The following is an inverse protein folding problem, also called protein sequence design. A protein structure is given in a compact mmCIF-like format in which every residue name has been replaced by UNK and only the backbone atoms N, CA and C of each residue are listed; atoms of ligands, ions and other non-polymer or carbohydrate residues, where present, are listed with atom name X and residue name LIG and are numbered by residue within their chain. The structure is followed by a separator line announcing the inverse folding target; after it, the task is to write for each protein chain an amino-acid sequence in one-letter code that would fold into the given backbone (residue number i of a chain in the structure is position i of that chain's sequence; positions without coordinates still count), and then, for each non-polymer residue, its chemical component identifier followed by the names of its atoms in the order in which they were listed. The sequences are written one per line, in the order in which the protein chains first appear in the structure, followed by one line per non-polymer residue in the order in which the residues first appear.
data_IF_017307520472
#
_entry.id   IF_017307520472
#
_cell.length_a   1.000
_cell.length_b   1.000
_cell.length_c   1.000
_cell.angle_alpha   90.00
_cell.angle_beta   90.00
_cell.angle_gamma   90.00
#
_symmetry.space_group_name_H-M   'P 1'
#
loop_
_entity.id
_entity.type
_entity.pdbx_description
1 polymer ?
#
# COMPACT_ATOMS: atom_id res chain seq x y z
N UNK A 1 3.71 -4.87 4.39
CA UNK A 1 4.87 -5.50 4.44
C UNK A 1 4.54 -6.50 5.64
N UNK A 2 5.68 -7.39 5.23
CA UNK A 2 5.54 -8.65 6.86
C UNK A 2 7.19 -8.89 6.33
N UNK A 3 7.98 -9.44 7.75
CA UNK A 3 9.18 -9.54 8.66
C UNK A 3 8.91 -11.02 9.44
N UNK A 4 9.61 -11.80 8.77
CA UNK A 4 9.63 -13.10 9.31
C UNK A 4 11.46 -13.48 9.77
N UNK A 5 11.86 -14.09 10.84
CA UNK A 5 13.16 -14.90 11.12
C UNK A 5 12.94 -16.17 11.38
N UNK A 6 13.79 -16.84 10.23
CA UNK A 6 13.50 -18.40 10.45
C UNK A 6 14.98 -18.61 11.62
N UNK A 7 15.01 -19.59 12.76
CA UNK A 7 15.77 -19.94 13.55
C UNK A 7 16.69 -21.06 12.72
N UNK A 8 17.55 -21.46 13.96
CA UNK A 8 18.46 -22.88 13.85
C UNK A 8 17.38 -24.38 13.88
N UNK A 9 16.21 -24.24 14.61
CA UNK A 9 15.44 -25.07 14.22
C UNK A 9 14.23 -25.40 13.12
N UNK A 10 14.57 -24.10 12.34
CA UNK A 10 13.68 -24.21 11.17
C UNK A 10 12.11 -23.50 11.66
N UNK A 11 11.76 -22.84 13.17
CA UNK A 11 10.78 -22.12 13.65
C UNK A 11 11.06 -21.14 13.24
N UNK A 12 9.76 -20.22 11.82
CA UNK A 12 9.20 -19.31 11.30
C UNK A 12 8.50 -18.22 12.53
N UNK A 13 9.35 -17.26 13.12
CA UNK A 13 8.38 -15.74 13.83
C UNK A 13 8.65 -15.33 13.61
N UNK A 14 7.33 -14.23 13.46
CA UNK A 14 7.09 -13.07 12.84
C UNK A 14 7.58 -11.84 13.40
N UNK A 15 7.35 -10.56 13.01
CA UNK A 15 8.00 -9.13 13.57
C UNK A 15 6.20 -8.91 14.15
N UNK A 16 6.03 -8.67 15.61
CA UNK A 16 4.79 -8.24 15.63
C UNK A 16 4.53 -7.00 15.86
N UNK A 17 3.54 -5.51 15.31
CA UNK A 17 3.53 -4.45 15.77
C UNK A 17 2.63 -3.97 16.60
N UNK A 18 2.39 -3.20 17.21
CA UNK A 18 1.36 -2.61 17.97
C UNK A 18 0.98 -1.26 16.83
N UNK A 19 -0.07 -1.23 16.14
CA UNK A 19 -0.39 -0.30 15.15
C UNK A 19 -1.14 0.68 16.18
N UNK A 20 0.26 1.87 16.69
CA UNK A 20 -0.39 2.82 17.63
C UNK A 20 -1.46 4.12 16.99
N UNK A 21 -2.29 3.57 15.80
CA UNK A 21 -3.19 4.56 14.82
C UNK A 21 -4.90 4.18 15.29
N UNK A 22 -4.48 2.67 16.18
CA UNK A 22 -5.93 2.63 16.85
C UNK A 22 -6.09 2.27 18.31
N UNK A 23 -7.00 2.33 18.98
CA UNK A 23 -7.02 2.31 20.42
C UNK A 23 -6.79 0.73 20.66
N UNK A 24 -7.15 -0.10 20.33
CA UNK A 24 -6.62 -1.83 20.45
C UNK A 24 -5.34 -1.66 21.04
N UNK A 25 -4.53 -2.52 21.69
CA UNK A 25 -3.70 -3.29 21.96
C UNK A 25 -3.34 -4.39 21.04
N UNK A 26 -3.79 -4.49 19.85
CA UNK A 26 -3.93 -5.53 18.68
C UNK A 26 -2.57 -5.46 17.71
N UNK A 27 -1.76 -6.60 17.99
CA UNK A 27 -0.63 -6.51 17.24
C UNK A 27 -0.82 -7.40 15.99
N UNK A 28 -0.13 -6.80 15.24
CA UNK A 28 -0.38 -7.31 13.34
C UNK A 28 1.11 -8.04 12.93
N UNK A 29 1.28 -8.61 12.13
CA UNK A 29 2.57 -8.76 11.69
C UNK A 29 2.76 -8.01 10.48
N UNK A 30 1.88 -7.24 10.53
CA UNK A 30 1.73 -5.94 9.33
C UNK A 30 2.27 -4.97 9.26
N UNK A 31 3.53 -4.52 8.67
CA UNK A 31 4.02 -2.59 8.59
C UNK A 31 3.61 -2.58 7.75
N UNK A 32 3.31 -1.08 7.54
CA UNK A 32 2.76 -0.15 6.75
C UNK A 32 3.92 0.33 5.58
N UNK A 33 3.44 0.19 4.24
CA UNK A 33 4.44 0.28 3.40
C UNK A 33 4.46 1.93 2.99
N UNK A 34 4.71 2.65 4.15
CA UNK A 34 4.57 4.51 4.24
C UNK A 34 5.99 4.76 4.49
N UNK A 35 6.26 5.88 4.12
CA UNK A 35 7.73 6.76 4.18
C UNK A 35 7.12 8.48 4.60
N UNK A 36 7.60 9.40 5.35
CA UNK A 36 7.47 10.03 5.46
C UNK A 36 8.85 11.29 5.64
N UNK A 37 8.87 11.82 5.26
CA UNK A 37 10.38 12.83 5.26
C UNK A 37 10.00 14.35 6.74
N UNK A 38 10.79 14.14 7.53
CA UNK A 38 10.53 14.87 8.83
C UNK A 38 11.20 16.03 8.53
N UNK A 39 12.52 15.54 8.58
CA UNK A 39 13.39 16.45 8.07
C UNK A 39 14.21 16.32 7.59
N UNK A 40 14.94 17.67 6.62
CA UNK A 40 15.96 17.80 5.96
C UNK A 40 17.51 18.92 6.13
N UNK A 41 18.50 18.12 6.69
CA UNK A 41 19.06 19.23 7.21
C UNK A 41 20.44 19.80 6.41
N UNK A 42 21.07 20.64 6.93
CA UNK A 42 22.19 21.79 6.12
C UNK A 42 22.69 21.19 4.71
N UNK A 43 23.24 19.37 5.73
CA UNK A 43 24.03 18.57 4.57
C UNK A 43 23.42 17.71 3.43
N UNK A 44 21.67 18.26 3.23
CA UNK A 44 21.12 17.06 2.71
C UNK A 44 21.15 15.79 3.20
N UNK A 45 21.18 15.38 4.92
CA UNK A 45 20.77 14.63 5.12
C UNK A 45 19.20 14.10 5.18
N UNK A 46 18.49 13.19 5.17
CA UNK A 46 17.06 13.17 5.39
C UNK A 46 16.51 12.29 6.55
N UNK A 47 16.08 12.67 7.58
CA UNK A 47 14.75 12.44 8.53
C UNK A 47 13.52 11.37 8.00
N UNK A 48 13.65 10.36 8.01
CA UNK A 48 12.69 9.62 7.99
C UNK A 48 11.78 9.16 8.84
N UNK A 49 10.28 9.23 8.88
CA UNK A 49 9.14 7.91 9.45
C UNK A 49 8.77 6.94 8.50
N UNK A 50 8.72 5.99 9.49
CA UNK A 50 8.25 4.87 8.72
C UNK A 50 6.68 4.04 9.65
N UNK A 51 6.38 3.43 8.66
CA UNK A 51 5.13 2.45 8.80
C UNK A 51 4.20 3.18 10.19
N UNK A 52 4.02 2.89 11.33
CA UNK A 52 2.87 3.44 11.91
C UNK A 52 3.09 4.79 12.19
N UNK A 53 4.53 5.09 12.52
CA UNK A 53 4.80 6.56 13.03
C UNK A 53 4.74 7.28 11.83
N UNK A 54 5.05 7.06 10.63
CA UNK A 54 4.47 8.08 9.38
C UNK A 54 2.89 7.70 9.37
N UNK A 55 2.18 6.37 9.20
CA UNK A 55 0.47 6.81 9.53
C UNK A 55 0.09 7.91 10.68
N UNK A 56 1.13 7.70 11.77
CA UNK A 56 0.19 8.71 12.86
C UNK A 56 0.49 10.13 12.19
N UNK A 57 1.15 10.41 11.50
CA UNK A 57 1.38 11.80 11.11
C UNK A 57 -0.06 11.95 10.35
N UNK A 58 -0.27 10.99 9.31
CA UNK A 58 -1.86 11.53 8.67
C UNK A 58 -2.53 11.42 9.51
N UNK A 59 -3.21 11.15 10.32
CA UNK A 59 -4.43 10.56 11.43
C UNK A 59 -4.17 11.68 12.47
N UNK A 60 -3.09 12.42 12.86
CA UNK A 60 -3.16 13.18 13.59
C UNK A 60 -4.59 14.73 12.92
N UNK A 61 -5.13 14.36 13.95
CA UNK A 61 -6.26 15.58 13.40
C UNK A 61 -5.97 17.43 13.27
N UNK A 62 -4.76 17.75 14.49
CA UNK A 62 -4.62 19.00 14.43
C UNK A 62 -3.25 19.55 13.85
N UNK A 63 -2.08 17.98 13.05
CA UNK A 63 -1.64 18.30 12.40
C UNK A 63 -2.17 18.13 10.88
N UNK A 64 -1.24 19.08 10.15
CA UNK A 64 -1.84 19.35 8.58
C UNK A 64 -0.12 18.58 8.18
N UNK A 65 -0.05 17.79 7.46
CA UNK A 65 1.60 17.17 6.99
C UNK A 65 1.99 18.29 6.57
N UNK A 66 3.65 18.80 5.93
CA UNK A 66 4.10 18.99 5.62
C UNK A 66 5.27 19.01 4.76
N UNK A 67 5.74 17.71 5.13
CA UNK A 67 6.58 17.11 4.87
C UNK A 67 5.98 15.74 3.71
N UNK A 68 6.90 15.69 2.48
CA UNK A 68 6.64 14.73 1.37
C UNK A 68 6.12 13.56 2.55
N UNK A 69 5.34 12.79 1.68
CA UNK A 69 4.66 11.19 2.03
C UNK A 69 4.59 10.56 1.24
N UNK A 70 4.71 9.24 1.41
CA UNK A 70 5.04 8.24 0.26
C UNK A 70 4.16 7.06 0.21
N UNK A 71 3.58 6.61 -0.34
CA UNK A 71 2.84 5.04 0.00
C UNK A 71 3.23 4.28 -1.65
N UNK A 72 2.94 2.94 -1.42
CA UNK A 72 3.19 1.59 -2.60
C UNK A 72 4.75 2.04 -3.20
N UNK A 73 5.70 2.07 -2.16
CA UNK A 73 7.21 2.32 -2.52
C UNK A 73 7.51 0.89 -3.67
N UNK A 74 6.73 -0.15 -3.49
CA UNK A 74 7.15 -1.35 -4.46
C UNK A 74 6.22 -0.75 -5.62
N UNK A 75 5.97 0.09 -5.87
CA UNK A 75 5.18 -0.22 -7.69
C UNK A 75 6.57 0.67 -8.27
N UNK A 76 7.48 1.52 -7.16
CA UNK A 76 8.86 2.43 -8.06
C UNK A 76 9.55 1.34 -8.08
N UNK A 77 9.71 0.19 -8.15
CA UNK A 77 10.62 -0.79 -9.00
C UNK A 77 10.94 -0.77 -10.17
N UNK A 78 9.92 -0.44 -10.83
CA UNK A 78 9.75 -0.26 -12.34
C UNK A 78 10.51 0.97 -12.25
N UNK A 79 10.88 2.34 -11.88
CA UNK A 79 10.91 3.48 -12.03
C UNK A 79 12.45 4.08 -10.96
N UNK A 80 13.41 2.97 -10.46
CA UNK A 80 14.50 3.54 -9.47
C UNK A 80 15.15 4.14 -9.87
N UNK A 81 15.39 4.76 -11.11
CA UNK A 81 16.32 5.55 -11.33
C UNK A 81 15.68 7.10 -11.33
N UNK A 82 14.19 7.32 -11.46
CA UNK A 82 13.77 8.54 -11.46
C UNK A 82 13.50 9.33 -10.42
N UNK A 83 13.02 10.42 -10.41
CA UNK A 83 13.35 11.25 -9.09
C UNK A 83 12.07 11.79 -8.54
N UNK A 84 12.11 12.36 -7.09
CA UNK A 84 10.92 12.97 -6.28
C UNK A 84 11.46 13.77 -6.22
N UNK A 85 11.08 15.26 -6.09
CA UNK A 85 11.02 16.32 -4.97
C UNK A 85 10.39 16.07 -3.82
N UNK A 86 11.02 16.02 -2.66
CA UNK A 86 10.80 15.45 -1.53
C UNK A 86 10.98 17.35 -0.92
N UNK A 87 10.02 17.29 0.22
CA UNK A 87 10.46 18.18 1.31
C UNK A 87 10.09 18.04 2.55
N UNK A 88 10.39 18.63 3.42
CA UNK A 88 10.32 18.39 5.35
C UNK A 88 9.54 19.24 5.82
N UNK A 89 9.23 19.20 7.16
CA UNK A 89 8.02 19.92 7.37
C UNK A 89 8.39 21.13 8.40
N UNK A 90 9.69 22.03 7.46
CA UNK A 90 9.74 23.20 8.24
C UNK A 90 8.74 24.04 7.01
N UNK A 91 8.53 25.12 7.91
CA UNK A 91 7.79 26.42 7.29
C UNK A 91 8.58 26.72 5.94
N UNK A 92 9.69 27.02 6.08
CA UNK A 92 10.68 27.20 4.88
C UNK A 92 10.23 26.04 4.21
N UNK A 93 10.21 25.19 4.06
CA UNK A 93 10.58 24.22 2.86
C UNK A 93 11.78 23.86 2.57
N UNK A 94 12.64 23.26 3.15
CA UNK A 94 13.98 22.62 2.22
C UNK A 94 13.51 21.58 1.49
N UNK A 95 14.00 21.67 0.44
CA UNK A 95 13.30 20.50 -0.98
C UNK A 95 14.19 20.09 -1.47
N UNK A 96 14.67 18.92 -1.67
CA UNK A 96 15.78 18.39 -2.48
C UNK A 96 15.35 16.48 -3.17
N UNK A 97 15.90 16.62 -4.78
CA UNK A 97 15.25 15.11 -5.15
C UNK A 97 16.40 14.28 -4.78
N UNK A 98 15.35 13.16 -5.00
CA UNK A 98 15.86 12.26 -4.12
C UNK A 98 15.18 10.97 -4.97
N UNK A 99 16.11 9.74 -5.48
CA UNK A 99 15.75 9.11 -6.66
C UNK A 99 14.83 7.83 -5.57
N UNK A 100 14.16 7.31 -6.57
CA UNK A 100 12.96 6.49 -6.20
C UNK A 100 13.82 5.08 -5.53
N UNK A 101 14.29 4.56 -5.91
CA UNK A 101 15.81 4.00 -5.16
C UNK A 101 16.35 4.01 -4.08
N UNK A 102 16.86 5.58 -4.05
CA UNK A 102 17.33 5.60 -2.43
C UNK A 102 15.98 5.83 -1.10
N UNK A 103 14.81 6.29 -1.75
CA UNK A 103 13.83 5.67 -1.15
C UNK A 103 13.17 5.05 -0.48
N UNK A 104 13.30 3.59 -1.29
CA UNK A 104 13.12 2.42 -1.47
C UNK A 104 14.08 1.14 -0.32
N UNK A 105 15.38 2.24 -0.33
CA UNK A 105 15.98 2.08 0.02
C UNK A 105 16.49 2.14 1.68
N UNK A 106 16.04 3.23 1.59
CA UNK A 106 15.68 3.93 3.21
C UNK A 106 14.96 3.12 4.12
N UNK A 107 13.66 2.67 3.61
CA UNK A 107 12.66 1.91 3.56
C UNK A 107 13.15 0.69 4.29
N UNK A 108 13.82 -0.38 3.20
CA UNK A 108 13.85 -1.48 3.56
C UNK A 108 15.00 -1.70 4.88
N UNK A 109 16.14 -0.64 4.72
CA UNK A 109 17.05 -0.84 5.38
C UNK A 109 16.08 -0.61 7.37
N UNK A 110 15.28 0.45 7.13
CA UNK A 110 14.55 0.43 8.50
C UNK A 110 14.01 -0.86 8.62
N UNK A 111 13.41 -1.81 7.98
CA UNK A 111 12.79 -2.74 8.57
C UNK A 111 13.47 -3.96 8.66
N UNK A 112 15.16 -4.14 8.34
CA UNK A 112 15.86 -4.61 9.04
C UNK A 112 16.47 -4.50 9.99
N UNK A 113 16.15 -3.15 9.96
CA UNK A 113 17.10 -2.77 11.67
C UNK A 113 15.72 -3.02 12.59
N UNK A 114 14.64 -3.13 12.00
CA UNK A 114 13.71 -3.19 13.49
C UNK A 114 13.10 -4.71 13.56
N UNK A 115 13.18 -6.00 12.38
CA UNK A 115 13.85 -7.05 13.00
C UNK A 115 14.98 -7.49 13.45
N UNK A 116 16.18 -6.65 13.71
CA UNK A 116 17.08 -7.41 14.21
C UNK A 116 16.73 -6.89 15.55
N UNK A 117 16.76 -5.71 15.82
CA UNK A 117 16.39 -5.23 16.93
C UNK A 117 15.13 -5.75 17.78
N UNK A 118 14.12 -6.63 16.86
CA UNK A 118 13.00 -7.44 17.81
C UNK A 118 13.60 -8.60 17.93
N UNK A 119 14.29 -9.10 17.03
CA UNK A 119 14.90 -10.93 17.67
C UNK A 119 16.02 -10.44 18.55
N UNK A 120 16.75 -9.29 18.72
CA UNK A 120 18.29 -8.98 19.32
C UNK A 120 19.35 -10.17 18.77
N UNK A 121 18.98 -9.99 17.54
CA UNK A 121 20.34 -10.53 16.84
C UNK A 121 20.14 -10.07 15.02
N UNK A 122 21.98 -10.12 14.48
CA UNK A 122 22.08 -9.38 13.42
C UNK A 122 21.88 -10.79 12.03
N UNK A 123 21.16 -10.36 11.63
CA UNK A 123 21.29 -11.54 10.70
C UNK A 123 21.88 -11.17 9.38
N UNK A 124 22.37 -12.87 8.86
CA UNK A 124 23.80 -12.28 7.93
C UNK A 124 22.99 -13.02 6.62
N UNK A 125 21.95 -13.86 6.55
CA UNK A 125 21.11 -13.60 5.12
C UNK A 125 19.78 -13.35 4.89
N UNK A 126 19.60 -12.59 4.22
CA UNK A 126 18.40 -12.38 4.01
C UNK A 126 17.68 -12.27 2.46
N UNK A 127 16.28 -12.83 2.73
CA UNK A 127 15.69 -13.61 1.83
C UNK A 127 14.30 -12.45 1.54
N UNK A 128 14.16 -12.04 0.21
CA UNK A 128 12.77 -11.21 -0.25
C UNK A 128 12.16 -11.89 -1.40
N UNK A 129 10.80 -11.42 -1.02
CA UNK A 129 10.21 -12.04 -2.13
C UNK A 129 9.57 -10.81 -3.02
N UNK A 130 8.83 -10.75 -3.58
CA UNK A 130 8.51 -9.89 -5.08
C UNK A 130 7.41 -10.60 -5.64
N UNK A 131 6.76 -9.46 -6.52
CA UNK A 131 5.96 -9.91 -7.33
C UNK A 131 6.84 -10.47 -9.08
N UNK A 132 6.02 -11.05 -9.36
CA UNK A 132 7.02 -12.33 -10.64
C UNK A 132 7.62 -11.26 -11.82
N UNK A 133 6.44 -10.14 -12.21
CA UNK A 133 7.34 -9.26 -13.10
C UNK A 133 8.77 -8.04 -12.64
N UNK A 134 8.20 -8.05 -11.34
CA UNK A 134 9.48 -7.20 -10.50
C UNK A 134 10.89 -7.46 -9.75
N UNK A 135 10.87 -9.41 -9.63
CA UNK A 135 11.48 -10.34 -8.60
C UNK A 135 12.94 -10.13 -9.33
N UNK A 136 13.12 -10.41 -10.35
CA UNK A 136 14.78 -10.25 -10.94
C UNK A 136 15.38 -8.56 -10.75
N UNK A 137 14.77 -7.61 -11.74
CA UNK A 137 15.07 -6.19 -11.07
C UNK A 137 15.20 -5.54 -9.62
N UNK A 138 14.29 -6.06 -9.18
CA UNK A 138 13.93 -5.85 -7.52
C UNK A 138 15.11 -6.51 -6.50
N UNK A 139 15.56 -7.49 -6.79
CA UNK A 139 16.46 -8.78 -5.86
C UNK A 139 17.63 -8.20 -6.21
N UNK A 140 18.44 -7.97 -7.21
CA UNK A 140 19.14 -7.65 -8.25
C UNK A 140 19.83 -6.27 -7.86
N UNK A 141 18.82 -5.29 -7.44
CA UNK A 141 19.00 -3.58 -7.06
C UNK A 141 19.71 -3.74 -5.56
N UNK A 142 18.46 -5.20 -4.48
CA UNK A 142 18.83 -4.82 -3.32
C UNK A 142 20.30 -5.37 -2.88
N UNK A 143 21.09 -6.39 -4.08
CA UNK A 143 21.81 -7.24 -4.12
C UNK A 143 22.89 -6.66 -3.73
N UNK A 144 22.44 -5.44 -4.68
CA UNK A 144 24.03 -4.60 -5.71
C UNK A 144 24.10 -3.17 -4.68
N UNK A 145 22.82 -2.78 -4.32
CA UNK A 145 23.18 -1.55 -3.82
C UNK A 145 22.72 -1.35 -2.56
N UNK A 146 21.97 -1.77 -1.94
CA UNK A 146 21.17 -2.00 -0.60
C UNK A 146 22.32 -2.49 0.48
N UNK A 147 21.62 -4.07 0.33
CA UNK A 147 22.58 -4.87 1.34
C UNK A 147 23.94 -5.70 0.67
N UNK A 148 24.48 -5.21 0.96
CA UNK A 148 26.24 -5.84 0.27
C UNK A 148 27.33 -6.73 1.25
N UNK A 149 27.88 -7.49 0.67
CA UNK A 149 28.78 -8.28 1.34
C UNK A 149 29.69 -7.47 2.13
N UNK A 150 30.76 -7.58 3.11
CA UNK A 150 30.03 -9.21 3.89
C UNK A 150 29.33 -8.82 4.77
N UNK A 151 28.55 -7.79 5.08
CA UNK A 151 27.33 -7.76 6.14
C UNK A 151 26.64 -8.17 5.80
N UNK A 152 26.04 -8.53 4.55
CA UNK A 152 24.57 -9.31 4.30
C UNK A 152 24.90 -10.12 2.61
N UNK A 153 24.18 -11.69 2.79
CA UNK A 153 24.18 -12.16 2.15
C UNK A 153 22.89 -12.27 1.29
N UNK A 154 22.19 -11.48 0.07
CA UNK A 154 20.88 -11.43 -0.28
C UNK A 154 20.80 -12.70 -1.13
N UNK A 155 19.66 -13.19 -0.68
CA UNK A 155 19.68 -14.42 -1.59
C UNK A 155 19.20 -14.20 -3.28
N UNK A 156 19.93 -14.89 -4.27
CA UNK A 156 20.12 -14.41 -5.69
C UNK A 156 18.26 -14.41 -6.02
N UNK A 157 18.54 -13.82 -7.20
CA UNK A 157 16.96 -14.07 -7.92
C UNK A 157 16.61 -15.45 -8.45
N UNK A 158 17.52 -16.10 -9.06
CA UNK A 158 17.19 -17.94 -9.10
C UNK A 158 16.38 -17.97 -8.09
N UNK A 159 16.86 -18.43 -6.76
CA UNK A 159 16.79 -18.62 -5.61
C UNK A 159 15.84 -18.42 -4.82
N UNK A 160 15.28 -16.98 -5.07
CA UNK A 160 14.01 -16.40 -4.56
C UNK A 160 12.93 -16.60 -5.10
N UNK A 161 11.66 -16.75 -4.55
CA UNK A 161 10.50 -16.67 -4.59
C UNK A 161 9.42 -15.35 -5.14
N UNK A 162 8.90 -15.84 -6.10
CA UNK A 162 8.12 -14.53 -6.01
C UNK A 162 6.99 -14.60 -5.43
N UNK A 163 5.81 -13.88 -5.26
CA UNK A 163 4.71 -13.78 -4.40
C UNK A 163 4.12 -14.86 -4.63
N UNK A 164 3.30 -15.18 -5.78
CA UNK A 164 2.43 -16.61 -5.93
C UNK A 164 2.78 -17.49 -6.01
N UNK A 165 4.20 -18.02 -5.77
CA UNK A 165 4.53 -19.17 -5.49
C UNK A 165 5.10 -19.09 -4.29
N UNK A 166 5.37 -18.32 -3.27
CA UNK A 166 5.40 -18.14 -1.86
C UNK A 166 4.42 -18.58 -1.11
N UNK A 167 3.09 -18.48 -1.70
CA UNK A 167 1.66 -18.88 -1.12
C UNK A 167 1.50 -20.05 -1.38
N UNK A 168 1.38 -20.74 -2.64
CA UNK A 168 1.82 -22.47 -2.90
C UNK A 168 2.81 -23.14 -2.06
N UNK A 169 3.74 -22.45 -1.40
CA UNK A 169 4.64 -23.32 -1.08
C UNK A 169 4.09 -23.55 0.63
N UNK A 170 3.43 -22.07 1.37
CA UNK A 170 3.11 -22.19 2.52
C UNK A 170 1.53 -23.14 2.73
N UNK A 171 0.44 -22.88 1.52
CA UNK A 171 -0.33 -23.90 1.19
C UNK A 171 0.10 -25.52 1.59
N UNK A 172 0.78 -26.04 0.47
CA UNK A 172 1.55 -27.48 0.69
C UNK A 172 2.06 -27.60 2.14
N UNK A 173 2.62 -26.70 2.37
CA UNK A 173 3.26 -27.06 3.76
C UNK A 173 2.32 -26.98 4.54
N UNK A 174 0.97 -26.52 4.85
CA UNK A 174 -0.13 -26.75 5.80
C UNK A 174 -0.72 -28.43 5.32
N UNK A 175 -0.85 -28.59 4.48
CA UNK A 175 -1.15 -29.94 3.71
C UNK A 175 -0.43 -31.04 4.15
N UNK A 176 1.03 -30.82 4.10
CA UNK A 176 1.83 -31.66 4.77
C UNK A 176 1.75 -31.90 6.15
N UNK A 177 1.43 -30.69 7.14
CA UNK A 177 1.15 -31.05 8.53
C UNK A 177 0.00 -31.47 8.50
N UNK A 178 -1.05 -31.25 8.10
CA UNK A 178 -2.33 -32.27 8.01
C UNK A 178 -2.60 -33.66 7.70
N UNK A 179 -1.29 -33.77 6.61
CA UNK A 179 -1.19 -35.54 6.14
C UNK A 179 -0.28 -36.02 7.30
N UNK A 180 0.19 -35.24 7.91
CA UNK A 180 0.95 -35.93 9.29
C UNK A 180 0.05 -36.57 10.41
N UNK A 181 -0.93 -35.24 10.63
CA UNK A 181 -2.16 -35.85 11.63
C UNK A 181 -2.94 -36.72 11.57
N UNK A 182 -3.26 -36.85 10.12
CA UNK A 182 -4.16 -37.93 9.76
C UNK A 182 -3.02 -39.24 8.82
N UNK A 183 -3.14 -40.40 9.40
CA UNK A 183 -2.62 -41.11 9.17
C UNK A 183 -2.63 -41.82 7.82
N UNK A 184 -4.04 -41.94 7.31
CA UNK A 184 -4.65 -41.73 6.05
C UNK A 184 -3.89 -41.35 4.70
N UNK A 185 -3.81 -39.79 4.93
CA UNK A 185 -3.06 -39.47 3.77
C UNK A 185 -1.89 -39.48 3.40
N UNK A 186 -1.02 -39.77 3.72
CA UNK A 186 0.62 -40.00 3.86
C UNK A 186 0.99 -39.48 2.38
N UNK A 187 0.40 -39.54 1.50
CA UNK A 187 0.90 -39.82 -0.12
C UNK A 187 -0.39 -38.65 -0.70
N UNK A 188 0.33 -38.03 -1.11
CA UNK A 188 -0.93 -37.59 -2.40
C UNK A 188 -0.16 -37.34 -3.79
N UNK A 189 -1.17 -37.92 -4.75
CA UNK A 189 -1.18 -38.23 -6.29
C UNK A 189 -0.99 -36.71 -6.24
N UNK A 190 -0.65 -36.29 -7.45
CA UNK A 190 -0.15 -35.40 -8.41
C UNK A 190 -1.73 -34.69 -8.66
N UNK A 191 -1.27 -33.23 -8.24
CA UNK A 191 -2.55 -32.21 -8.08
C UNK A 191 -2.20 -31.03 -8.97
N UNK A 192 -2.94 -30.28 -9.31
CA UNK A 192 -3.13 -28.96 -10.05
C UNK A 192 -3.35 -27.77 -8.85
N UNK A 193 -2.86 -27.26 -8.48
CA UNK A 193 -3.11 -25.77 -7.69
C UNK A 193 -2.87 -24.40 -8.51
N UNK A 194 -3.68 -23.75 -8.65
CA UNK A 194 -3.65 -21.97 -8.87
C UNK A 194 -4.23 -21.19 -7.72
N UNK A 195 -3.41 -20.04 -7.49
CA UNK A 195 -3.31 -19.10 -6.40
C UNK A 195 -3.67 -17.63 -7.25
N UNK A 196 -4.11 -16.92 -6.82
CA UNK A 196 -4.81 -15.56 -7.22
C UNK A 196 -4.33 -14.50 -6.00
N UNK A 197 -3.31 -13.85 -6.06
CA UNK A 197 -2.98 -13.16 -5.07
C UNK A 197 -3.12 -11.43 -5.15
N UNK A 198 -4.24 -11.43 -4.80
CA UNK A 198 -4.84 -9.63 -4.80
C UNK A 198 -4.03 -8.52 -3.76
N UNK A 199 -3.03 -8.50 -3.73
CA UNK A 199 -2.80 -7.29 -2.98
C UNK A 199 -3.19 -6.00 -3.04
N UNK A 200 -2.56 -4.93 -2.12
CA UNK A 200 -3.14 -3.41 -2.48
C UNK A 200 -2.77 -2.59 -3.56
N UNK A 201 -1.17 -2.98 -4.12
CA UNK A 201 -0.65 -2.82 -5.31
C UNK A 201 -0.75 -3.32 -6.49
N UNK A 202 -0.63 -4.95 -6.63
CA UNK A 202 -0.76 -5.59 -7.11
C UNK A 202 -1.42 -7.38 -7.60
N UNK A 203 -1.29 -8.07 -8.52
CA UNK A 203 -1.97 -9.07 -8.43
C UNK A 203 -1.47 -10.23 -9.07
N UNK A 204 -1.06 -11.06 -8.80
CA UNK A 204 0.24 -12.13 -8.99
C UNK A 204 -1.10 -13.10 -9.09
N UNK A 205 -1.03 -14.12 -10.24
CA UNK A 205 -0.95 -15.60 -10.54
C UNK A 205 0.04 -16.30 -10.47
N UNK A 206 -0.14 -17.37 -9.85
CA UNK A 206 1.05 -18.60 -9.89
C UNK A 206 0.15 -19.59 -10.02
N UNK A 207 0.37 -20.45 -10.73
CA UNK A 207 -0.07 -22.19 -11.06
C UNK A 207 1.22 -23.41 -11.10
N UNK A 208 0.60 -24.33 -10.23
CA UNK A 208 1.83 -25.57 -9.68
C UNK A 208 1.10 -26.54 -10.14
N UNK A 209 1.93 -27.60 -10.61
CA UNK A 209 1.28 -29.37 -10.22
C UNK A 209 2.44 -29.72 -8.68
N UNK A 210 1.38 -30.00 -8.12
CA UNK A 210 2.79 -30.41 -7.10
C UNK A 210 1.99 -31.93 -6.77
N UNK A 211 3.07 -32.94 -5.77
CA UNK A 211 2.56 -33.69 -5.16
C UNK A 211 3.50 -34.27 -4.14
N UNK A 212 3.33 -35.18 -3.03
CA UNK A 212 4.13 -35.21 -1.81
C UNK A 212 3.79 -36.99 -1.70
N UNK A 213 5.19 -37.61 -1.22
CA UNK A 213 5.21 -38.86 -0.53
C UNK A 213 5.98 -38.80 0.54
N UNK A 214 5.17 -39.18 1.69
CA UNK A 214 6.12 -39.92 2.89
C UNK A 214 6.83 -40.58 2.97
N UNK A 215 8.34 -40.59 3.41
CA UNK A 215 9.61 -41.15 3.24
C UNK A 215 9.58 -41.45 5.13
N UNK A 216 10.76 -41.96 5.32
CA UNK A 216 11.11 -42.51 6.46
C UNK A 216 11.83 -41.39 7.23
N UNK A 217 12.30 -40.25 6.78
CA UNK A 217 12.48 -39.35 7.40
C UNK A 217 12.72 -37.83 7.05
N UNK A 218 10.89 -37.84 6.67
CA UNK A 218 10.34 -36.88 6.26
C UNK A 218 9.31 -36.77 5.10
N UNK A 219 8.95 -35.93 3.66
CA UNK A 219 8.59 -36.01 2.49
C UNK A 219 9.19 -35.95 1.56
N UNK A 220 8.96 -36.17 0.36
CA UNK A 220 9.89 -35.93 -0.65
C UNK A 220 8.56 -35.16 -1.74
N UNK A 221 8.95 -34.18 -1.79
CA UNK A 221 7.54 -32.89 -2.61
C UNK A 221 8.58 -32.47 -3.86
N UNK A 222 7.56 -32.90 -4.61
CA UNK A 222 7.97 -32.66 -6.30
C UNK A 222 6.71 -31.44 -6.53
N UNK A 223 7.53 -30.19 -7.14
CA UNK A 223 6.39 -28.40 -7.09
C UNK A 223 6.73 -28.81 -8.52
N UNK A 224 6.23 -28.51 -9.89
CA UNK A 224 6.45 -28.04 -10.83
C UNK A 224 5.45 -26.89 -11.31
N UNK A 225 6.31 -25.99 -11.45
CA UNK A 225 5.62 -24.83 -11.70
C UNK A 225 4.98 -24.37 -13.42
N UNK A 226 4.39 -24.13 -13.33
CA UNK A 226 2.90 -24.04 -14.85
C UNK A 226 3.02 -22.93 -15.68
N UNK A 227 2.22 -21.71 -14.58
CA UNK A 227 2.10 -20.50 -15.03
C UNK A 227 2.62 -19.77 -13.87
N UNK A 228 3.25 -18.54 -14.40
CA UNK A 228 3.80 -17.23 -13.57
C UNK A 228 2.83 -15.94 -14.42
N UNK A 229 2.10 -15.60 -13.59
CA UNK A 229 2.03 -14.02 -14.64
C UNK A 229 1.44 -12.69 -13.92
N UNK A 230 1.62 -11.52 -13.95
CA UNK A 230 0.59 -11.04 -13.01
C UNK A 230 0.55 -9.06 -13.09
N UNK A 231 0.15 -8.64 -12.63
CA UNK A 231 -0.33 -7.31 -12.99
C UNK A 231 0.18 -6.34 -12.23
N UNK A 232 1.12 -5.37 -11.94
CA UNK A 232 1.83 -4.66 -11.37
C UNK A 232 1.26 -3.13 -10.94
N UNK A 233 -0.07 -2.98 -11.71
CA UNK A 233 -0.96 -1.65 -11.06
C UNK A 233 -2.33 -2.27 -11.18
N UNK A 234 -2.96 -3.51 -10.57
CA UNK A 234 -4.24 -3.54 -10.61
C UNK A 234 -3.94 -4.42 -9.42
N UNK A 235 -5.04 -4.12 -8.13
CA UNK A 235 -5.14 -4.68 -6.70
C UNK A 235 -5.84 -3.89 -6.03
N UNK A 236 -6.28 -3.95 -4.31
CA UNK A 236 -7.21 -3.36 -3.62
C UNK A 236 -7.48 -1.95 -3.78
N UNK A 237 -6.19 -1.29 -3.85
CA UNK A 237 -6.03 -0.01 -4.03
C UNK A 237 -7.08 0.66 -5.48
N UNK A 238 -6.99 -0.36 -6.54
CA UNK A 238 -8.02 0.53 -7.57
C UNK A 238 -9.31 0.58 -6.84
N UNK A 239 -9.95 -0.87 -6.23
CA UNK A 239 -11.09 -0.35 -5.21
C UNK A 239 -11.15 0.54 -4.81
N UNK A 240 -10.32 1.38 -3.95
CA UNK A 240 -10.39 1.79 -3.30
C UNK A 240 -10.14 3.23 -3.54
N UNK A 241 -10.04 3.54 -4.69
CA UNK A 241 -9.46 5.05 -5.46
C UNK A 241 -10.94 5.01 -6.03
N UNK A 242 -11.66 3.85 -6.28
CA UNK A 242 -13.24 4.08 -6.92
C UNK A 242 -14.17 4.45 -5.83
N UNK A 243 -14.24 3.64 -4.87
CA UNK A 243 -14.51 4.25 -3.41
C UNK A 243 -14.42 5.60 -2.90
N UNK A 244 -12.81 6.09 -3.32
CA UNK A 244 -12.43 7.62 -2.89
C UNK A 244 -13.28 8.57 -3.60
N UNK A 245 -13.33 8.28 -4.97
CA UNK A 245 -14.16 9.42 -6.18
C UNK A 245 -15.61 9.18 -5.83
N UNK A 246 -16.19 8.18 -4.99
CA UNK A 246 -17.56 8.34 -5.16
C UNK A 246 -18.00 9.14 -3.54
N UNK A 247 -17.07 8.88 -2.92
CA UNK A 247 -17.13 10.00 -1.40
C UNK A 247 -16.95 11.23 -2.17
N UNK A 248 -15.88 11.04 -2.48
CA UNK A 248 -15.48 12.84 -2.87
C UNK A 248 -17.09 13.23 -3.71
N UNK A 249 -17.29 12.72 -4.54
CA UNK A 249 -18.36 13.20 -5.71
C UNK A 249 -19.87 13.47 -4.19
N UNK A 250 -20.17 12.47 -3.32
CA UNK A 250 -21.27 12.43 -2.16
C UNK A 250 -20.57 13.72 -1.50
N UNK A 251 -19.99 13.95 -0.96
CA UNK A 251 -19.20 15.32 -0.09
C UNK A 251 -19.43 16.25 -0.87
N UNK A 252 -18.93 16.44 -1.73
CA UNK A 252 -18.98 17.52 -3.06
C UNK A 252 -20.23 17.77 -3.32
N UNK A 253 -21.26 17.32 -3.79
CA UNK A 253 -22.67 17.37 -3.74
C UNK A 253 -23.38 17.77 -1.92
N UNK A 254 -23.07 17.29 -1.16
CA UNK A 254 -23.19 17.65 0.17
C UNK A 254 -22.99 19.03 0.34
N UNK A 255 -21.76 19.30 0.57
CA UNK A 255 -21.14 20.93 1.05
C UNK A 255 -21.81 21.77 -0.29
N UNK A 256 -22.11 21.38 -1.53
CA UNK A 256 -22.98 22.45 -2.31
C UNK A 256 -24.09 22.94 -2.18
N UNK A 257 -25.02 21.86 -1.77
CA UNK A 257 -26.17 21.56 -0.86
C UNK A 257 -26.14 23.15 0.29
N UNK A 258 -25.16 22.51 1.07
CA UNK A 258 -25.43 23.49 2.50
C UNK A 258 -25.19 24.75 2.53
N UNK A 259 -24.41 25.68 1.37
CA UNK A 259 -24.16 26.91 1.43
C UNK A 259 -24.63 27.53 2.00
N UNK A 260 -25.94 27.68 2.56
CA UNK A 260 -27.35 28.41 3.11
C UNK A 260 -27.26 28.13 4.54
N UNK A 261 -26.43 27.72 5.31
CA UNK A 261 -26.84 27.07 6.13
C UNK A 261 -25.09 27.12 6.78
N UNK A 262 -24.86 27.80 8.37
CA UNK A 262 -23.54 27.94 8.98
C UNK A 262 -22.31 26.96 9.04
N UNK A 263 -21.91 26.93 8.22
CA UNK A 263 -20.46 26.08 7.78
C UNK A 263 -19.85 25.66 8.64
N UNK A 264 -20.00 25.87 9.89
CA UNK A 264 -18.48 26.33 11.35
C UNK A 264 -18.32 25.06 12.08
N UNK A 265 -19.64 23.84 12.61
CA UNK A 265 -19.62 23.41 13.37
C UNK A 265 -18.95 21.63 12.99
N UNK A 266 -19.13 21.47 12.47
CA UNK A 266 -19.39 19.59 12.03
C UNK A 266 -17.95 19.30 11.06
N UNK A 267 -17.04 20.05 10.33
CA UNK A 267 -16.05 19.76 9.73
C UNK A 267 -15.29 20.36 9.82
N UNK A 268 -14.49 20.55 10.64
CA UNK A 268 -13.28 21.70 10.76
C UNK A 268 -11.83 20.74 9.97
N UNK A 269 -12.09 19.49 9.63
CA UNK A 269 -10.88 18.59 9.03
C UNK A 269 -10.87 18.91 7.47
N UNK A 270 -12.07 19.41 7.15
CA UNK A 270 -12.02 19.42 5.20
C UNK A 270 -11.95 20.85 4.74
N UNK A 271 -11.05 20.91 4.14
CA UNK A 271 -10.78 22.17 3.04
C UNK A 271 -11.74 22.13 2.58
N UNK A 272 -12.18 23.10 2.12
CA UNK A 272 -13.40 23.54 1.12
C UNK A 272 -12.66 24.62 0.00
N UNK A 273 -12.70 24.65 -1.01
CA UNK A 273 -12.05 25.80 -2.15
C UNK A 273 -13.01 26.91 -1.69
N UNK A 274 -13.00 28.04 -1.35
CA UNK A 274 -14.15 29.35 -1.10
C UNK A 274 -14.88 29.34 -2.26
N UNK A 275 -15.39 29.28 -2.88
CA UNK A 275 -16.35 29.17 -4.00
C UNK A 275 -17.61 28.95 -4.28
N UNK A 276 -18.13 30.50 -3.21
CA UNK A 276 -19.29 30.79 -2.81
C UNK A 276 -20.23 30.99 -4.25
N UNK A 277 -19.56 31.64 -5.09
CA UNK A 277 -19.33 32.10 -6.67
C UNK A 277 -20.45 30.80 -7.44
N UNK A 278 -19.69 29.44 -7.20
CA UNK A 278 -20.34 28.43 -7.87
C UNK A 278 -21.26 27.90 -7.63
N UNK A 279 -21.94 27.89 -6.13
CA UNK A 279 -22.62 27.63 -5.56
C UNK A 279 -24.01 28.29 -5.93
N UNK A 280 -24.41 28.70 -6.85
CA UNK A 280 -25.59 29.60 -7.25
C UNK A 280 -26.18 28.79 -8.70
N UNK A 281 -25.10 28.11 -9.25
CA UNK A 281 -25.65 27.22 -10.31
C UNK A 281 -26.28 25.68 -10.10
N UNK A 282 -27.33 25.88 -10.91
CA UNK A 282 -28.47 25.20 -10.26
C UNK A 282 -28.15 23.89 -10.77
N UNK A 283 -28.63 23.01 -9.47
CA UNK A 283 -28.71 20.96 -9.87
C UNK A 283 -27.58 20.55 -9.86
N UNK A 284 -26.53 20.61 -8.63
CA UNK A 284 -25.59 19.55 -8.65
C UNK A 284 -26.00 18.07 -10.00
N UNK A 285 -25.91 17.81 -10.48
CA UNK A 285 -26.34 16.75 -11.09
C UNK A 285 -24.97 15.29 -11.03
N UNK A 286 -24.34 15.63 -10.18
CA UNK A 286 -22.71 15.12 -10.25
C UNK A 286 -23.01 13.71 -9.50
N UNK A 287 -24.12 13.74 -8.48
CA UNK A 287 -24.04 12.16 -7.67
C UNK A 287 -25.85 11.62 -8.80
N UNK A 288 -26.34 12.45 -9.35
CA UNK A 288 -27.63 12.15 -10.04
C UNK A 288 -26.84 11.07 -11.43
N UNK A 289 -26.05 11.61 -12.13
CA UNK A 289 -25.31 11.14 -12.98
C UNK A 289 -24.66 9.87 -12.91
N UNK A 290 -24.47 9.74 -11.99
CA UNK A 290 -23.52 8.25 -11.59
C UNK A 290 -24.37 7.50 -10.98
N UNK A 291 -25.61 7.72 -10.28
CA UNK A 291 -26.47 7.24 -10.19
C UNK A 291 -27.03 6.26 -11.46
N UNK A 292 -27.81 7.58 -12.28
CA UNK A 292 -28.29 6.92 -13.52
C UNK A 292 -27.10 5.61 -14.06
N UNK A 293 -26.06 6.07 -14.25
CA UNK A 293 -24.98 5.21 -14.62
C UNK A 293 -25.08 3.52 -13.84
N UNK A 294 -25.26 3.74 -12.82
CA UNK A 294 -25.68 2.44 -12.19
C UNK A 294 -26.98 1.86 -12.05
N UNK A 295 -28.11 2.40 -12.31
CA UNK A 295 -29.35 1.68 -13.09
C UNK A 295 -29.38 1.42 -14.19
N UNK A 296 -28.37 1.90 -15.19
CA UNK A 296 -28.29 1.09 -16.50
C UNK A 296 -27.58 -0.01 -16.16
N UNK A 297 -27.02 -0.41 -15.47
CA UNK A 297 -26.16 -1.60 -15.31
C UNK A 297 -24.96 -1.88 -16.28
N UNK A 298 -24.16 -0.79 -16.53
CA UNK A 298 -23.26 -0.50 -17.18
C UNK A 298 -21.85 -0.59 -16.43
N UNK A 299 -21.04 -1.59 -16.18
CA UNK A 299 -19.72 -1.13 -15.34
C UNK A 299 -18.90 -0.28 -15.90
N UNK A 300 -18.58 -0.24 -16.83
CA UNK A 300 -17.69 0.72 -17.58
C UNK A 300 -18.33 2.34 -17.77
N UNK A 301 -19.27 2.67 -18.04
CA UNK A 301 -20.14 3.78 -17.97
C UNK A 301 -19.54 4.27 -16.45
N UNK A 302 -20.06 3.27 -15.67
CA UNK A 302 -20.12 3.76 -13.46
C UNK A 302 -18.45 4.24 -13.96
N UNK A 303 -17.63 3.65 -14.12
CA UNK A 303 -15.95 4.19 -14.32
C UNK A 303 -15.94 5.32 -14.71
N UNK A 304 -16.36 5.57 -16.28
CA UNK A 304 -16.31 6.78 -16.73
C UNK A 304 -16.36 7.98 -16.07
N UNK A 305 -17.48 8.00 -15.52
CA UNK A 305 -18.48 8.66 -14.97
C UNK A 305 -18.40 9.09 -13.64
N UNK A 306 -17.54 7.79 -12.86
CA UNK A 306 -17.21 8.80 -11.50
C UNK A 306 -15.74 9.20 -11.91
N UNK A 307 -14.84 9.32 -12.81
CA UNK A 307 -14.03 9.78 -13.19
C UNK A 307 -14.44 11.44 -13.86
N UNK A 308 -14.99 11.46 -14.46
CA UNK A 308 -15.52 12.67 -14.27
C UNK A 308 -16.20 13.66 -13.52
N UNK A 309 -17.08 12.99 -12.92
CA UNK A 309 -18.23 13.47 -12.06
C UNK A 309 -16.63 13.83 -10.23
N UNK A 310 -15.51 13.20 -10.22
CA UNK A 310 -14.60 13.32 -9.45
C UNK A 310 -13.80 14.32 -9.78
N UNK A 311 -13.49 14.92 -10.97
CA UNK A 311 -12.89 15.60 -11.76
C UNK A 311 -13.53 16.91 -11.52
N UNK A 312 -14.78 16.95 -11.61
CA UNK A 312 -15.65 18.71 -11.25
C UNK A 312 -15.73 18.32 -9.58
N UNK A 313 -16.31 17.66 -9.11
CA UNK A 313 -15.57 17.92 -7.61
C UNK A 313 -14.87 18.73 -7.02
N UNK A 314 -13.51 18.64 -7.85
CA UNK A 314 -12.32 19.28 -7.34
C UNK A 314 -12.82 21.09 -7.23
N UNK A 315 -13.50 21.22 -8.04
CA UNK A 315 -13.93 22.90 -8.01
C UNK A 315 -14.71 23.03 -5.92
N UNK A 316 -14.83 22.45 -5.45
CA UNK A 316 -15.58 22.45 -4.30
C UNK A 316 -14.53 21.36 -3.26
N UNK A 317 -14.06 20.40 -3.58
CA UNK A 317 -12.91 19.59 -2.66
C UNK A 317 -12.49 18.99 -3.46
N UNK A 318 -10.96 19.95 -3.06
CA UNK A 318 -9.71 19.76 -3.66
C UNK A 318 -9.25 18.84 -2.88
N UNK A 319 -8.53 17.57 -4.03
CA UNK A 319 -7.42 16.34 -3.77
C UNK A 319 -6.16 16.34 -4.45
N UNK A 320 -6.61 16.71 -5.82
CA UNK A 320 -5.43 16.64 -6.74
C UNK A 320 -4.25 17.99 -5.90
N UNK A 321 -2.89 17.49 -5.12
CA UNK A 321 -2.01 18.31 -4.55
C UNK A 321 -1.14 18.05 -5.47
N UNK A 322 -0.72 16.87 -6.53
CA UNK A 322 0.29 16.54 -7.35
C UNK A 322 0.48 17.52 -8.56
N UNK A 323 -0.51 18.54 -9.08
CA UNK A 323 -0.79 19.22 -10.37
C UNK A 323 -0.23 20.78 -9.98
N UNK A 324 1.48 21.02 -10.19
CA UNK A 324 1.75 22.47 -9.87
C UNK A 324 0.95 23.67 -10.64
N UNK A 325 0.80 24.88 -9.97
CA UNK A 325 0.04 25.73 -10.25
C UNK A 325 -1.75 25.77 -10.83
N UNK A 326 -1.92 24.29 -9.92
CA UNK A 326 -3.40 24.33 -9.72
C UNK A 326 -3.90 25.95 -9.07
N UNK A 327 -4.81 25.66 -9.17
CA UNK A 327 -5.80 27.14 -8.79
C UNK A 327 -5.50 26.35 -7.00
N UNK A 328 -5.66 25.44 -6.64
CA UNK A 328 -5.86 24.79 -5.12
C UNK A 328 -4.53 24.81 -4.27
N UNK A 329 -3.69 24.98 -5.36
CA UNK A 329 -2.10 24.40 -4.75
C UNK A 329 -1.19 25.91 -5.10
N UNK A 330 -1.84 26.79 -5.11
CA UNK A 330 -0.80 27.98 -5.51
C UNK A 330 -0.09 28.79 -4.51
N UNK A 331 -0.62 28.41 -3.19
CA UNK A 331 0.36 28.49 -2.16
C UNK A 331 0.22 27.13 -1.68
N UNK A 332 1.74 27.29 -0.32
CA UNK A 332 2.09 25.82 0.50
C UNK A 332 0.81 25.67 1.22
N UNK A 333 0.17 26.52 1.78
CA UNK A 333 -0.91 26.19 2.89
C UNK A 333 -2.14 25.77 2.18
N UNK A 334 -2.83 25.78 0.85
CA UNK A 334 -3.87 25.57 0.15
C UNK A 334 -3.18 24.01 0.00
N UNK A 335 -1.86 23.63 -0.90
CA UNK A 335 -1.06 22.58 -1.14
C UNK A 335 -1.53 21.89 0.07
N UNK A 336 -1.28 21.69 1.11
CA UNK A 336 -0.84 20.86 2.25
C UNK A 336 -2.50 20.86 2.73
N UNK A 337 -3.65 21.21 2.58
CA UNK A 337 -4.94 21.59 3.26
C UNK A 337 -5.74 20.02 1.92
N UNK A 338 -5.20 20.51 0.46
CA UNK A 338 -5.67 19.49 -0.40
C UNK A 338 -5.15 18.33 -0.48
N UNK A 339 -3.97 18.16 -0.44
CA UNK A 339 -3.31 16.85 0.16
C UNK A 339 -4.03 16.20 1.64
N UNK A 340 -3.96 17.12 2.31
CA UNK A 340 -5.37 16.29 3.91
C UNK A 340 -6.59 15.86 3.30
N UNK A 341 -6.96 16.64 2.56
CA UNK A 341 -8.14 16.39 1.80
C UNK A 341 -8.20 14.23 1.40
N UNK A 342 -6.70 14.76 0.20
CA UNK A 342 -6.94 13.54 -0.31
C UNK A 342 -6.81 12.04 0.81
N UNK A 343 -5.99 12.26 1.95
CA UNK A 343 -5.30 11.27 2.75
C UNK A 343 -6.45 10.95 4.01
N UNK A 344 -7.07 11.98 4.27
CA UNK A 344 -8.41 11.67 4.75
C UNK A 344 -9.30 10.83 4.13
N UNK A 345 -9.87 11.34 2.65
CA UNK A 345 -11.14 10.74 2.29
C UNK A 345 -10.62 9.17 1.55
N UNK A 346 -9.17 9.35 1.29
CA UNK A 346 -8.51 7.99 0.80
C UNK A 346 -8.41 7.05 2.18
N UNK A 347 -8.32 7.43 4.09
CA UNK A 347 -8.25 6.47 4.64
C UNK A 347 -9.87 6.19 4.81
N UNK A 348 -10.87 6.98 4.45
CA UNK A 348 -12.06 6.69 4.69
C UNK A 348 -12.84 5.81 3.49
N UNK A 349 -11.70 5.72 2.25
CA UNK A 349 -12.47 4.66 1.51
C UNK A 349 -11.63 3.34 1.68
N UNK A 350 -10.97 3.20 2.34
CA UNK A 350 -10.17 1.83 2.64
C UNK A 350 -11.23 1.62 4.21
N UNK A 351 -11.59 2.31 4.65
CA UNK A 351 -12.51 1.88 6.46
C UNK A 351 -14.12 1.57 5.08
N UNK A 352 -14.38 1.56 4.15
CA UNK A 352 -15.76 1.69 3.78
C UNK A 352 -15.67 0.04 2.71
N UNK A 353 -14.33 0.27 2.55
CA UNK A 353 -13.98 -1.04 1.45
C UNK A 353 -13.63 -2.02 2.63
N UNK A 354 -13.11 -1.93 3.46
CA UNK A 354 -12.81 -3.04 4.66
C UNK A 354 -14.47 -3.41 5.12
N UNK A 355 -14.82 -2.55 5.73
CA UNK A 355 -16.48 -2.66 6.58
C UNK A 355 -17.07 -3.33 5.36
N UNK A 356 -17.04 -3.49 3.64
CA UNK A 356 -17.87 -3.99 3.02
C UNK A 356 -17.61 -5.24 2.55
N UNK A 357 -16.55 -5.69 2.16
CA UNK A 357 -15.91 -7.02 2.20
C UNK A 357 -15.97 -7.86 3.78
N UNK A 358 -15.51 -7.23 4.40
CA UNK A 358 -15.70 -7.63 6.01
C UNK A 358 -16.94 -8.40 6.85
N UNK A 359 -18.40 -8.54 5.66
CA UNK A 359 -19.58 -8.64 6.38
C UNK A 359 -19.61 -10.05 5.47
N UNK A 360 -19.21 -11.24 6.48
CA UNK A 360 -19.77 -12.34 6.91
C UNK A 360 -20.83 -12.85 7.37
N UNK A 361 -21.87 -12.67 6.42
CA UNK A 361 -23.60 -12.92 6.41
C UNK A 361 -23.29 -14.70 6.17
#
# INVERSE_FOLDING_TARGET
TTMGYCDSENQIQLVKFHDVTKASEDVTPLFPTILYVKNIDENKNIEYLFGYDAKKVLLDNDYIPVGSIFFELKRWIISLDDYEKVHDESDIGNSIEVKHSELISAYLKELIKIAEEYFHCKFKKLHFSAPVKLKNKFIQYIQDKVFKAPDYEVVSPKESLDEGIAIIYDYISAKIKEADNDQKFQNKPEETIMIIDCGGGTTDLASCKYSFEKKSTGYDLNIETKFENGNSNFGGNNITYKIFQLLKIKLADYFAKQSNTNKNDEFDSIYLSGVSELMNSNENDMLNSVDDCIDSKKPLDVYKELDIQSKNSEEILPTDFGVENSVYTKTANSKRRTERNFHYLWQLAEEVKIAFFDRTD
#
